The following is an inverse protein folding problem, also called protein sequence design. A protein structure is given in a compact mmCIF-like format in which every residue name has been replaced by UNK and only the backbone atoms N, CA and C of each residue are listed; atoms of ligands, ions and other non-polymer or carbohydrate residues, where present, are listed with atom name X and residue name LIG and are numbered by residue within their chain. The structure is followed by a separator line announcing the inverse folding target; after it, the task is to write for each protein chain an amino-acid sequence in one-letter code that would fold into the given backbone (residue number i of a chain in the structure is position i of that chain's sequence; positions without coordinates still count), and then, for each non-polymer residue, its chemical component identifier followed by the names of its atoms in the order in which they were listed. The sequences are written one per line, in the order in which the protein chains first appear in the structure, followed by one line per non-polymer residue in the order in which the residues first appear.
data_IF_231091686199
#
_entry.id   IF_231091686199
#
_cell.length_a   1.000
_cell.length_b   1.000
_cell.length_c   1.000
_cell.angle_alpha   90.00
_cell.angle_beta   90.00
_cell.angle_gamma   90.00
#
_symmetry.space_group_name_H-M   'P 1'
#
loop_
_entity.id
_entity.type
_entity.pdbx_description
1 polymer ?
#
# COMPACT_ATOMS: atom_id res chain seq x y z
N UNK A 1 6.88 39.19 -1.09
CA UNK A 1 7.21 37.97 -0.35
C UNK A 1 5.84 37.14 0.51
N UNK A 2 4.98 37.99 0.84
CA UNK A 2 3.63 37.00 1.37
C UNK A 2 2.96 36.20 0.49
N UNK A 3 2.87 36.45 -0.92
CA UNK A 3 2.06 35.13 -2.00
C UNK A 3 2.87 34.68 -2.24
N UNK A 4 4.33 33.99 -1.51
CA UNK A 4 5.08 32.92 -2.20
C UNK A 4 4.65 31.82 -0.74
N UNK A 5 4.08 32.31 0.01
CA UNK A 5 4.18 31.41 1.35
C UNK A 5 2.86 30.85 1.12
N UNK A 6 1.39 31.26 0.10
CA UNK A 6 0.26 30.79 0.56
C UNK A 6 0.22 29.78 -0.04
N UNK A 7 1.10 29.61 -1.70
CA UNK A 7 1.05 28.52 -2.92
C UNK A 7 1.76 27.14 -1.90
N UNK A 8 2.57 27.23 -1.24
CA UNK A 8 3.11 26.37 -0.41
C UNK A 8 2.57 25.71 0.50
N UNK A 9 1.74 26.58 1.26
CA UNK A 9 0.70 25.60 2.68
C UNK A 9 -0.12 25.25 1.48
N UNK A 10 -0.89 25.48 0.48
CA UNK A 10 -1.66 24.85 -0.28
C UNK A 10 -1.30 23.37 -0.75
N UNK A 11 -0.36 23.33 -1.20
CA UNK A 11 0.54 22.20 -1.87
C UNK A 11 1.10 21.28 -0.64
N UNK A 12 1.18 21.61 0.67
CA UNK A 12 1.64 20.64 1.95
C UNK A 12 0.17 20.75 2.07
N UNK A 13 -1.23 21.08 1.88
CA UNK A 13 -2.31 20.19 2.44
C UNK A 13 -3.00 19.44 1.62
N UNK A 14 -3.03 20.01 0.30
CA UNK A 14 -3.41 18.77 -0.56
C UNK A 14 -2.54 17.46 -0.74
N UNK A 15 -1.51 17.70 -0.27
CA UNK A 15 -0.62 16.13 -0.54
C UNK A 15 -0.82 15.33 0.88
N UNK A 16 -1.57 15.40 2.11
CA UNK A 16 -1.67 15.60 3.11
C UNK A 16 -3.43 14.38 2.72
N UNK A 17 -4.21 14.99 1.89
CA UNK A 17 -4.94 14.34 1.15
C UNK A 17 -5.09 13.48 0.38
N UNK A 18 -4.35 13.41 -0.47
CA UNK A 18 -3.61 12.45 -1.16
C UNK A 18 -3.11 11.03 -0.44
N UNK A 19 -2.05 11.02 0.52
CA UNK A 19 -1.74 10.35 1.30
C UNK A 19 -2.89 9.59 1.99
N UNK A 20 -3.41 10.41 2.59
CA UNK A 20 -4.82 9.69 2.88
C UNK A 20 -5.82 8.25 2.40
N UNK A 21 -6.08 9.71 1.15
CA UNK A 21 -6.93 8.71 -0.37
C UNK A 21 -5.64 7.24 -0.70
N UNK A 22 -4.82 7.52 -0.55
CA UNK A 22 -3.77 6.42 -1.07
C UNK A 22 -3.79 5.72 -0.28
N UNK A 23 -3.38 5.72 0.98
CA UNK A 23 -3.73 4.43 2.14
C UNK A 23 -5.24 3.64 2.28
N UNK A 24 -5.86 4.36 2.17
CA UNK A 24 -7.55 3.75 2.67
C UNK A 24 -7.64 2.72 0.77
N UNK A 25 -7.20 3.28 -0.35
CA UNK A 25 -7.13 2.63 -0.98
C UNK A 25 -6.53 1.06 -1.27
N UNK A 26 -5.05 1.38 -0.58
CA UNK A 26 -4.14 0.16 -0.01
C UNK A 26 -4.38 -0.37 0.83
N UNK A 27 -5.33 -0.01 1.42
CA UNK A 27 -5.91 -1.02 2.80
C UNK A 27 -6.72 -1.93 2.11
N UNK A 28 -7.08 -1.53 1.04
CA UNK A 28 -8.45 -2.06 0.65
C UNK A 28 -7.88 -3.18 0.10
N UNK A 29 -7.53 -2.88 -1.22
CA UNK A 29 -6.55 -3.99 -2.13
C UNK A 29 -5.99 -4.80 -1.41
N UNK A 30 -5.40 -4.64 -0.47
CA UNK A 30 -4.44 -5.62 0.46
C UNK A 30 -5.80 -6.58 1.39
N UNK A 31 -6.47 -5.99 1.67
CA UNK A 31 -8.02 -6.82 1.98
C UNK A 31 -8.58 -7.68 0.94
N UNK A 32 -8.69 -7.32 0.28
CA UNK A 32 -8.88 -7.89 -1.67
C UNK A 32 -8.54 -8.81 -1.74
N UNK A 33 -7.00 -8.81 -1.78
CA UNK A 33 -6.56 -9.76 -1.82
C UNK A 33 -6.11 -10.87 -0.99
N UNK A 34 -7.24 -11.08 0.14
CA UNK A 34 -7.06 -11.97 1.25
C UNK A 34 -6.12 -11.57 2.65
N UNK A 35 -5.20 -10.58 2.17
CA UNK A 35 -4.79 -10.48 3.92
C UNK A 35 -5.95 -9.80 5.01
N UNK A 36 -5.26 -9.66 6.63
CA UNK A 36 -5.96 -9.51 7.50
C UNK A 36 -6.19 -8.27 7.46
N UNK A 37 -7.37 -8.00 8.30
CA UNK A 37 -7.30 -6.11 8.34
C UNK A 37 -5.50 -5.62 9.48
N UNK A 38 -5.53 -5.97 10.21
CA UNK A 38 -4.43 -5.69 11.12
C UNK A 38 -3.00 -6.03 10.22
N UNK A 39 -3.25 -7.13 9.51
CA UNK A 39 -1.62 -6.41 8.56
C UNK A 39 -1.79 -5.93 7.20
N UNK A 40 -3.02 -5.61 6.81
CA UNK A 40 -3.35 -4.72 5.67
C UNK A 40 -3.36 -3.42 6.38
N UNK A 41 -3.44 -2.71 7.43
CA UNK A 41 -3.60 -1.24 8.18
C UNK A 41 -2.12 -1.07 8.21
N UNK A 42 -1.53 -1.96 8.99
CA UNK A 42 0.09 -1.99 9.06
C UNK A 42 1.07 -1.67 7.79
N UNK A 43 0.89 -2.47 7.12
CA UNK A 43 1.55 -2.83 5.34
C UNK A 43 0.80 -1.09 4.77
N UNK A 44 -0.15 -0.79 4.68
CA UNK A 44 -0.61 0.17 3.64
C UNK A 44 -0.12 1.45 4.46
N UNK A 45 0.00 1.89 5.59
CA UNK A 45 0.85 2.54 6.18
C UNK A 45 1.95 3.18 5.90
N UNK A 46 2.79 1.94 5.90
CA UNK A 46 4.15 2.07 5.65
C UNK A 46 4.64 2.39 3.75
N UNK A 47 3.70 1.70 3.17
CA UNK A 47 3.96 1.39 1.66
C UNK A 47 3.43 2.66 0.79
N UNK A 48 2.75 3.48 1.69
CA UNK A 48 2.07 4.54 0.87
C UNK A 48 3.35 5.79 1.14
N UNK A 49 4.19 5.50 2.12
CA UNK A 49 5.03 6.29 2.21
C UNK A 49 6.15 6.37 1.26
N UNK A 50 6.26 4.96 0.65
CA UNK A 50 7.83 4.80 0.22
C UNK A 50 7.37 4.33 -1.20
N UNK A 51 6.11 3.96 -2.14
CA UNK A 51 6.32 3.75 -3.37
C UNK A 51 4.84 5.04 -3.58
N UNK A 52 5.26 4.88 -5.19
CA UNK A 52 4.93 6.33 -6.06
C UNK A 52 3.00 5.62 -6.43
N UNK A 53 2.39 6.50 -6.97
CA UNK A 53 1.10 6.31 -6.72
C UNK A 53 0.85 4.85 -8.37
N UNK A 54 1.73 5.53 -8.88
CA UNK A 54 1.39 4.67 -10.56
C UNK A 54 1.66 2.85 -10.01
N UNK A 55 2.68 3.08 -8.97
CA UNK A 55 3.22 1.23 -8.26
C UNK A 55 1.92 0.76 -7.54
N UNK A 56 1.45 1.48 -6.46
CA UNK A 56 0.02 1.36 -5.64
C UNK A 56 -1.11 1.04 -7.15
N UNK A 57 -0.68 1.20 -7.66
CA UNK A 57 -1.56 1.23 -8.47
C UNK A 57 -1.68 -0.19 -9.33
N UNK A 58 -0.34 -0.35 -9.48
CA UNK A 58 -0.30 -1.92 -10.00
C UNK A 58 -0.62 -3.05 -9.02
N UNK A 59 -0.39 -2.69 -7.41
CA UNK A 59 -0.87 -3.67 -6.38
C UNK A 59 -2.42 -3.65 -6.56
N UNK A 60 -3.14 -2.78 -6.73
CA UNK A 60 -4.56 -2.50 -6.61
C UNK A 60 -5.23 -3.87 -7.89
N UNK A 61 -4.34 -3.83 -8.64
CA UNK A 61 -4.85 -4.86 -9.98
C UNK A 61 -4.43 -6.24 -9.53
N UNK A 62 -4.13 -6.38 -8.68
CA UNK A 62 -3.61 -7.91 -7.66
C UNK A 62 -4.44 -8.13 -6.75
N UNK A 63 -5.91 -8.31 -7.60
CA UNK A 63 -7.36 -8.84 -6.84
C UNK A 63 -7.22 -9.94 -6.79
N UNK A 64 -7.95 -10.71 -5.91
CA UNK A 64 -8.14 -11.76 -5.48
C UNK A 64 -9.26 -12.71 -6.55
N UNK A 65 -8.81 -14.19 -6.92
CA UNK A 65 -9.59 -14.52 -8.41
C UNK A 65 -11.15 -15.03 -7.26
N UNK A 66 -12.19 -15.17 -8.33
CA UNK A 66 -13.50 -15.38 -7.94
C UNK A 66 -13.07 -17.24 -6.68
N UNK A 67 -13.58 -17.13 -6.10
CA UNK A 67 -12.78 -18.26 -4.84
C UNK A 67 -11.81 -18.38 -4.15
N UNK A 68 -10.91 -16.88 -4.42
CA UNK A 68 -9.59 -17.03 -3.41
C UNK A 68 -10.15 -15.82 -2.41
N UNK A 69 -11.20 -15.13 -2.42
CA UNK A 69 -11.39 -15.01 -1.69
C UNK A 69 -12.18 -15.47 -0.11
N UNK A 70 -12.68 -16.18 -0.49
CA UNK A 70 -13.08 -16.90 0.64
C UNK A 70 -12.10 -17.86 1.79
N UNK A 71 -10.66 -18.27 1.11
CA UNK A 71 -9.64 -18.21 1.61
C UNK A 71 -8.71 -17.34 2.15
N UNK A 72 -8.05 -17.30 3.54
CA UNK A 72 -6.56 -16.34 3.88
C UNK A 72 -5.41 -16.74 2.83
N UNK A 73 -5.15 -15.62 3.02
CA UNK A 73 -3.91 -15.65 2.20
C UNK A 73 -3.05 -15.01 3.24
N UNK A 74 -1.96 -15.92 2.77
CA UNK A 74 -0.65 -15.98 3.99
C UNK A 74 -0.03 -14.83 2.92
N UNK A 75 1.02 -14.06 3.70
CA UNK A 75 2.20 -13.07 3.50
C UNK A 75 2.88 -13.62 2.44
N UNK A 76 3.69 -14.91 2.69
CA UNK A 76 4.12 -15.06 1.53
C UNK A 76 3.92 -15.50 -0.32
N UNK A 77 1.90 -15.78 -0.10
CA UNK A 77 1.57 -16.01 -0.81
C UNK A 77 1.31 -15.01 -1.97
N UNK A 78 0.93 -13.62 -1.18
CA UNK A 78 0.53 -12.49 -1.58
C UNK A 78 2.40 -12.09 -2.27
N UNK A 79 2.92 -12.11 -1.72
CA UNK A 79 4.61 -12.01 -2.03
C UNK A 79 4.77 -12.51 -3.30
N UNK A 80 4.04 -13.63 -3.39
CA UNK A 80 4.11 -14.04 -4.95
C UNK A 80 3.81 -13.68 -5.80
N UNK A 81 2.33 -13.13 -5.44
CA UNK A 81 1.21 -12.25 -6.91
C UNK A 81 2.25 -11.06 -6.51
N UNK A 82 2.51 -9.98 -5.73
CA UNK A 82 3.73 -9.16 -6.04
C UNK A 82 4.54 -9.35 -7.16
N UNK A 83 5.30 -10.51 -6.96
CA UNK A 83 6.15 -10.52 -7.73
C UNK A 83 6.21 -10.85 -9.48
N UNK A 84 4.53 -10.60 -9.65
CA UNK A 84 4.19 -10.60 -11.30
C UNK A 84 3.76 -9.35 -11.60
N UNK A 85 3.74 -8.38 -11.05
CA UNK A 85 3.50 -7.26 -11.12
C UNK A 85 5.23 -6.85 -12.17
N UNK A 86 6.58 -7.64 -11.71
CA UNK A 86 7.88 -6.83 -12.42
C UNK A 86 8.37 -5.83 -12.21
N UNK A 87 7.86 -5.22 -10.70
CA UNK A 87 8.55 -4.13 -10.01
C UNK A 87 9.23 -4.40 -9.07
N UNK A 88 10.66 -4.32 -8.92
CA UNK A 88 11.88 -4.72 -8.40
C UNK A 88 11.43 -4.20 -6.69
N UNK A 89 11.23 -2.66 -6.88
CA UNK A 89 10.96 -1.92 -5.78
C UNK A 89 9.76 -1.87 -4.98
N UNK A 90 8.32 -2.38 -5.94
CA UNK A 90 7.35 -2.80 -5.44
C UNK A 90 7.25 -4.14 -4.69
N UNK A 91 8.29 -5.03 -5.17
CA UNK A 91 8.39 -6.46 -4.54
C UNK A 91 9.34 -5.89 -2.91
N UNK A 92 9.85 -5.23 -2.97
CA UNK A 92 11.43 -4.80 -1.98
C UNK A 92 10.20 -4.18 -0.84
N UNK A 93 9.57 -2.86 -1.39
CA UNK A 93 8.66 -2.37 -0.01
C UNK A 93 7.85 -3.44 0.44
N UNK A 94 7.11 -3.81 -0.45
CA UNK A 94 6.16 -4.69 0.29
C UNK A 94 6.72 -6.11 1.23
N UNK A 95 7.37 -6.32 1.10
CA UNK A 95 8.19 -7.44 1.38
C UNK A 95 8.47 -7.24 2.42
N UNK A 96 9.28 -6.16 2.80
CA UNK A 96 9.68 -5.30 4.61
C UNK A 96 8.78 -5.03 4.73
N UNK A 97 7.72 -4.22 4.26
CA UNK A 97 6.40 -3.75 4.81
C UNK A 97 5.95 -5.07 5.70
N UNK A 98 5.52 -6.26 4.66
CA UNK A 98 4.86 -7.56 5.52
C UNK A 98 5.74 -8.13 6.75
N UNK A 99 7.24 -8.04 6.71
CA UNK A 99 8.53 -8.31 7.56
C UNK A 99 8.13 -7.39 8.67
N UNK A 100 8.14 -5.78 8.62
CA UNK A 100 8.02 -5.26 10.14
C UNK A 100 6.65 -5.47 10.47
N UNK A 101 5.59 -5.54 9.40
CA UNK A 101 4.39 -5.75 10.00
C UNK A 101 4.39 -6.79 11.40
N UNK A 102 4.54 -8.14 10.72
CA UNK A 102 4.69 -9.46 11.50
C UNK A 102 5.42 -9.78 12.86
N UNK A 103 6.45 -8.57 13.06
CA UNK A 103 7.15 -8.76 14.23
C UNK A 103 7.11 -7.68 15.01
N UNK A 104 5.79 -6.82 14.39
CA UNK A 104 5.04 -5.44 15.24
C UNK A 104 6.01 -4.62 15.01
N UNK A 105 6.68 -4.09 14.52
CA UNK A 105 7.83 -2.96 14.21
C UNK A 105 6.81 -2.28 13.08
N UNK A 106 5.81 -2.25 12.97
CA UNK A 106 4.89 -1.44 11.81
C UNK A 106 4.56 0.25 12.34
#
# INVERSE_FOLDING_TARGET
MRAVLVPLVALALTSGCVETIAEGRVHSALVEAGLSERNATCMADRMVDRLTIPQLRKLEALKARPGERERPVTIAQYLERVRRVGDAEVVAVTASSAGLCAVGLG
#
